data_IF_848782552690
#
_entry.id   IF_848782552690
#
_cell.length_a   1.000
_cell.length_b   1.000
_cell.length_c   1.000
_cell.angle_alpha   90.00
_cell.angle_beta   90.00
_cell.angle_gamma   90.00
#
_symmetry.space_group_name_H-M   'P 1'
#
loop_
_entity.id
_entity.type
_entity.pdbx_description
1 polymer ?
#
# COMPACT_ATOMS: atom_id res chain seq x y z
N UNK A 1 24.66 -1.72 -28.00
CA UNK A 1 23.95 -2.95 -26.79
C UNK A 1 22.45 -1.71 -26.31
N UNK A 2 21.48 -2.58 -25.84
CA UNK A 2 20.00 -1.93 -25.59
C UNK A 2 20.26 -1.68 -23.90
N UNK A 3 19.91 -0.41 -23.57
CA UNK A 3 20.06 -0.48 -22.09
C UNK A 3 18.34 0.00 -21.94
N UNK A 4 17.85 -0.68 -20.84
CA UNK A 4 16.38 -0.53 -20.29
C UNK A 4 17.06 0.81 -18.72
N UNK A 5 16.51 1.52 -18.53
CA UNK A 5 17.13 2.15 -17.16
C UNK A 5 16.18 2.96 -16.92
N UNK A 6 14.87 2.39 -17.19
CA UNK A 6 13.26 2.87 -15.99
C UNK A 6 12.72 2.21 -15.55
N UNK A 7 13.42 1.65 -14.67
CA UNK A 7 13.29 0.53 -13.55
C UNK A 7 12.07 0.99 -12.40
N UNK A 8 12.60 1.91 -12.19
CA UNK A 8 10.94 2.75 -10.98
C UNK A 8 9.54 2.97 -12.07
N UNK A 9 9.40 2.69 -13.28
CA UNK A 9 7.95 2.33 -14.60
C UNK A 9 7.79 1.31 -14.25
N UNK A 10 8.63 0.05 -14.46
CA UNK A 10 8.16 -1.65 -14.94
C UNK A 10 10.15 -2.37 -15.09
N UNK A 11 9.61 -3.32 -14.43
CA UNK A 11 10.86 -4.31 -14.00
C UNK A 11 10.83 -5.39 -15.19
N UNK A 12 11.82 -6.36 -15.67
CA UNK A 12 11.61 -7.82 -16.20
C UNK A 12 10.95 -8.67 -15.46
N UNK A 13 10.42 -9.40 -15.33
CA UNK A 13 9.99 -10.51 -14.84
C UNK A 13 11.20 -11.66 -14.37
N UNK A 14 11.60 -11.63 -13.06
CA UNK A 14 12.56 -12.82 -12.64
C UNK A 14 12.71 -13.93 -13.49
N UNK A 15 14.00 -14.96 -13.47
CA UNK A 15 13.36 -15.73 -13.90
C UNK A 15 12.85 -17.44 -12.62
N UNK A 16 12.88 -16.75 -11.67
CA UNK A 16 12.57 -17.35 -10.18
C UNK A 16 10.73 -17.02 -10.06
N UNK A 17 10.24 -15.93 -10.54
CA UNK A 17 9.24 -15.53 -10.45
C UNK A 17 8.81 -16.68 -11.46
N UNK A 18 9.15 -16.29 -12.95
CA UNK A 18 8.60 -16.83 -13.90
C UNK A 18 8.22 -18.54 -13.43
N UNK A 19 9.71 -19.25 -13.50
CA UNK A 19 9.58 -20.47 -13.01
C UNK A 19 8.51 -21.02 -12.00
N UNK A 20 8.22 -20.26 -10.93
CA UNK A 20 7.02 -20.06 -9.75
C UNK A 20 6.09 -20.42 -10.79
N UNK A 21 5.71 -19.56 -11.28
CA UNK A 21 4.17 -18.93 -12.09
C UNK A 21 4.21 -20.05 -13.10
N UNK A 22 4.75 -20.54 -13.63
CA UNK A 22 4.34 -21.68 -15.06
C UNK A 22 3.52 -22.39 -14.50
N UNK A 23 3.42 -23.42 -13.44
CA UNK A 23 2.89 -24.26 -13.30
C UNK A 23 1.22 -23.88 -12.80
N UNK A 24 0.74 -22.41 -12.74
CA UNK A 24 -0.07 -21.78 -11.89
C UNK A 24 -1.26 -21.36 -13.53
N UNK A 25 -0.28 -21.62 -14.55
CA UNK A 25 -0.77 -21.26 -15.85
C UNK A 25 -1.15 -22.51 -16.54
N UNK A 26 -0.36 -23.92 -16.36
CA UNK A 26 -0.50 -24.93 -16.94
C UNK A 26 -0.84 -26.72 -16.35
N UNK A 27 -0.82 -26.28 -15.13
CA UNK A 27 -1.61 -27.40 -14.24
C UNK A 27 -1.66 -27.19 -13.03
N UNK A 28 -2.28 -26.37 -12.21
CA UNK A 28 -2.53 -25.46 -11.17
C UNK A 28 -3.44 -24.74 -11.45
N UNK A 29 -4.39 -24.67 -12.38
CA UNK A 29 -5.33 -23.89 -12.85
C UNK A 29 -6.71 -23.97 -11.90
N UNK A 30 -6.93 -24.46 -11.52
CA UNK A 30 -8.38 -24.88 -11.03
C UNK A 30 -8.48 -23.61 -9.92
N UNK A 31 -10.40 -23.45 -9.73
CA UNK A 31 -10.68 -22.26 -9.25
C UNK A 31 -10.44 -22.95 -7.79
N UNK A 32 -10.07 -21.72 -6.89
CA UNK A 32 -10.01 -21.95 -5.32
C UNK A 32 -11.19 -21.64 -4.54
N UNK A 33 -12.00 -21.82 -5.02
CA UNK A 33 -13.12 -21.95 -4.36
C UNK A 33 -14.48 -23.42 -4.86
N UNK A 34 -13.35 -24.25 -5.34
CA UNK A 34 -13.65 -25.22 -5.74
C UNK A 34 -13.65 -26.46 -4.77
N UNK A 35 -14.31 -27.36 -4.13
CA UNK A 35 -14.25 -28.28 -3.44
C UNK A 35 -13.69 -29.64 -4.00
N UNK A 36 -13.41 -29.93 -5.53
CA UNK A 36 -12.27 -31.00 -5.96
C UNK A 36 -11.12 -30.84 -5.93
N UNK A 37 -10.06 -31.89 -6.20
CA UNK A 37 -8.87 -31.62 -6.01
C UNK A 37 -7.69 -30.37 -7.08
N UNK A 38 -8.46 -30.48 -8.08
CA UNK A 38 -7.90 -29.34 -9.09
C UNK A 38 -7.89 -27.54 -7.95
N UNK A 39 -9.55 -28.07 -7.57
CA UNK A 39 -9.46 -26.35 -6.94
C UNK A 39 -8.62 -26.39 -5.49
N UNK A 40 -8.60 -27.28 -4.82
CA UNK A 40 -7.63 -27.66 -3.63
C UNK A 40 -6.43 -27.26 -3.95
N UNK A 41 -5.94 -28.01 -5.11
CA UNK A 41 -4.62 -27.26 -4.82
C UNK A 41 -4.32 -26.54 -5.57
N UNK A 42 -5.10 -25.19 -6.54
CA UNK A 42 -5.30 -24.27 -6.28
C UNK A 42 -4.94 -23.09 -5.24
N UNK A 43 -6.33 -23.55 -4.37
CA UNK A 43 -6.63 -22.83 -2.66
C UNK A 43 -5.14 -22.91 -2.10
N UNK A 44 -4.21 -23.94 -1.95
CA UNK A 44 -3.18 -24.49 -1.53
C UNK A 44 -1.63 -23.33 -2.35
N UNK A 45 -1.79 -23.36 -3.13
CA UNK A 45 -0.94 -22.59 -3.95
C UNK A 45 -1.18 -20.92 -3.51
N UNK A 46 -2.62 -20.50 -3.69
CA UNK A 46 -3.16 -19.00 -3.12
C UNK A 46 -2.72 -18.58 -1.21
N UNK A 47 -3.14 -20.00 -0.84
CA UNK A 47 -2.56 -19.81 0.57
C UNK A 47 -0.64 -19.90 1.07
N UNK A 48 -0.07 -20.56 0.32
CA UNK A 48 1.04 -20.36 0.19
C UNK A 48 1.54 -18.68 0.09
N UNK A 49 0.99 -18.62 -1.06
CA UNK A 49 1.52 -16.99 -1.37
C UNK A 49 1.19 -16.17 -0.56
N UNK A 50 0.35 -16.31 -0.11
CA UNK A 50 -0.58 -15.02 0.88
C UNK A 50 0.95 -15.55 2.15
N UNK A 51 0.85 -16.36 2.78
CA UNK A 51 2.01 -17.34 3.52
C UNK A 51 3.19 -16.15 3.88
N UNK A 52 4.01 -15.96 2.44
CA UNK A 52 4.80 -15.95 2.29
C UNK A 52 4.97 -14.38 2.17
N UNK A 53 3.72 -13.35 1.85
CA UNK A 53 3.50 -11.84 1.81
C UNK A 53 3.76 -11.53 3.52
N UNK A 54 2.60 -12.44 4.37
CA UNK A 54 2.71 -12.61 5.47
C UNK A 54 3.62 -11.93 6.27
N UNK A 55 4.39 -13.17 6.19
CA UNK A 55 5.96 -13.65 6.84
C UNK A 55 6.37 -12.41 6.79
N UNK A 56 6.65 -11.69 5.60
CA UNK A 56 7.77 -10.40 4.97
C UNK A 56 7.22 -9.17 5.63
N UNK A 57 5.89 -8.68 5.68
CA UNK A 57 5.69 -7.69 6.43
C UNK A 57 5.28 -7.84 7.91
N UNK A 58 5.84 -9.16 8.60
CA UNK A 58 5.19 -9.16 9.90
C UNK A 58 3.86 -9.20 10.36
N UNK A 59 2.74 -9.44 9.20
CA UNK A 59 1.23 -9.34 9.02
C UNK A 59 0.86 -11.08 9.47
N UNK A 60 -0.76 -11.05 9.78
CA UNK A 60 -1.36 -12.17 9.62
C UNK A 60 -1.35 -12.36 8.30
N UNK A 61 -1.81 -13.70 7.56
CA UNK A 61 -2.25 -14.04 6.65
C UNK A 61 -3.66 -13.37 5.76
N UNK A 62 -4.33 -13.56 6.90
CA UNK A 62 -5.74 -12.87 6.78
C UNK A 62 -5.95 -11.35 6.47
N UNK A 63 -4.93 -10.79 6.84
CA UNK A 63 -4.72 -9.21 6.39
C UNK A 63 -4.21 -9.05 5.16
N UNK A 64 -3.63 -9.70 4.68
CA UNK A 64 -2.88 -10.00 3.19
C UNK A 64 -4.10 -9.76 2.18
N UNK A 65 -4.62 -8.57 1.05
CA UNK A 65 -5.56 -8.86 0.07
C UNK A 65 -4.95 -8.49 -1.25
N UNK A 66 -5.13 -9.66 -2.41
CA UNK A 66 -4.18 -9.41 -3.35
C UNK A 66 -5.57 -8.89 -4.62
N UNK A 67 -4.88 -7.94 -4.86
CA UNK A 67 -5.92 -7.13 -5.73
C UNK A 67 -5.10 -7.43 -7.54
N UNK A 68 -5.69 -6.33 -8.18
CA UNK A 68 -5.60 -6.61 -9.99
C UNK A 68 -4.16 -5.15 -9.99
N UNK A 69 -3.95 -4.79 -8.70
CA UNK A 69 -2.96 -3.84 -9.01
C UNK A 69 -2.53 -2.55 -7.78
N UNK A 70 -1.52 -1.77 -8.03
CA UNK A 70 -1.28 -1.04 -6.83
C UNK A 70 -2.43 -0.01 -6.53
N UNK A 71 -3.12 0.41 -8.11
CA UNK A 71 -3.90 1.43 -8.22
C UNK A 71 -5.85 1.06 -7.33
N UNK A 72 -5.92 -0.50 -7.72
CA UNK A 72 -6.89 -0.76 -7.05
C UNK A 72 -6.74 -0.92 -5.64
N UNK A 73 -5.70 -1.38 -4.86
CA UNK A 73 -5.11 -1.46 -3.67
C UNK A 73 -5.02 -0.05 -3.29
N UNK A 74 -4.63 1.21 -3.38
CA UNK A 74 -4.61 2.62 -2.80
C UNK A 74 -6.21 2.52 -2.52
N UNK A 75 -6.96 2.77 -3.89
CA UNK A 75 -8.50 3.22 -3.78
C UNK A 75 -9.19 2.44 -2.93
N UNK A 76 -9.16 0.95 -2.73
CA UNK A 76 -9.93 0.19 -1.76
C UNK A 76 -9.37 0.54 -0.23
N UNK A 77 -8.14 0.56 -0.14
CA UNK A 77 -7.61 1.01 1.31
C UNK A 77 -8.00 2.49 1.94
N UNK A 78 -7.93 3.35 0.93
CA UNK A 78 -8.42 4.71 1.24
C UNK A 78 -10.32 4.91 1.16
N UNK A 79 -10.55 4.25 0.25
CA UNK A 79 -11.54 4.32 0.52
C UNK A 79 -12.43 3.82 1.74
N UNK A 80 -11.88 2.80 1.88
CA UNK A 80 -12.50 1.73 3.54
C UNK A 80 -12.06 2.42 4.21
N UNK A 81 -10.73 2.93 4.67
CA UNK A 81 -10.63 4.00 5.42
C UNK A 81 -11.44 4.85 5.90
N UNK A 82 -11.62 5.89 4.58
CA UNK A 82 -12.76 7.09 4.98
C UNK A 82 -13.84 6.87 5.45
N UNK A 83 -14.74 6.05 4.63
CA UNK A 83 -16.07 5.21 4.67
C UNK A 83 -16.18 4.79 6.38
N UNK A 84 -14.56 4.11 7.20
CA UNK A 84 -14.83 3.69 8.52
C UNK A 84 -15.14 5.26 9.33
N UNK A 85 -14.15 6.23 8.75
CA UNK A 85 -13.85 7.31 9.81
C UNK A 85 -15.12 8.13 9.45
N UNK A 86 -16.15 8.17 8.32
CA UNK A 86 -17.29 8.60 8.02
C UNK A 86 -18.65 8.33 9.45
N UNK A 87 -18.47 7.00 9.35
CA UNK A 87 -19.47 6.34 10.57
C UNK A 87 -18.83 6.83 12.20
N UNK A 88 -17.74 7.61 11.65
CA UNK A 88 -17.31 7.67 13.56
C UNK A 88 -17.18 9.66 13.39
N UNK A 89 -18.08 9.74 12.13
CA UNK A 89 -18.12 11.35 12.58
C UNK A 89 -16.79 12.75 11.58
N UNK A 90 -15.76 11.55 11.65
CA UNK A 90 -15.01 12.07 10.93
C UNK A 90 -14.68 12.17 8.93
N UNK A 91 -14.26 13.43 8.44
CA UNK A 91 -14.39 13.50 6.97
C UNK A 91 -12.82 14.20 7.06
N UNK A 92 -11.91 14.34 7.82
CA UNK A 92 -10.20 14.79 6.94
C UNK A 92 -9.72 13.90 6.98
N UNK A 93 -8.87 14.21 6.19
CA UNK A 93 -7.79 13.14 5.28
C UNK A 93 -6.75 14.23 5.38
N UNK A 94 -5.24 13.58 6.07
CA UNK A 94 -3.95 14.16 5.52
C UNK A 94 -3.63 13.03 4.55
N UNK A 95 -2.74 13.90 3.54
CA UNK A 95 -1.99 13.35 2.45
C UNK A 95 -0.74 14.45 2.12
N UNK A 96 -0.16 14.22 1.02
CA UNK A 96 1.29 14.60 0.43
C UNK A 96 1.02 15.13 -0.78
N UNK A 97 1.31 16.20 -1.60
CA UNK A 97 1.46 16.61 -3.00
C UNK A 97 2.21 15.86 -3.72
N UNK A 98 3.15 15.03 -3.57
CA UNK A 98 3.84 13.92 -3.95
C UNK A 98 3.39 12.29 -4.26
N UNK A 99 2.50 12.04 -4.05
CA UNK A 99 1.68 10.69 -3.90
C UNK A 99 1.58 10.35 -5.49
N UNK A 100 1.58 8.69 -5.81
CA UNK A 100 0.92 8.57 -6.96
C UNK A 100 -0.01 8.84 -7.30
N UNK A 101 -0.61 9.44 -8.88
CA UNK A 101 -1.83 9.51 -9.31
C UNK A 101 -3.21 8.82 -9.08
N UNK A 102 -2.79 7.34 -8.35
CA UNK A 102 -3.66 6.39 -7.96
C UNK A 102 -4.16 7.07 -6.33
N UNK A 103 -3.40 7.45 -5.47
CA UNK A 103 -3.76 7.77 -4.08
C UNK A 103 -4.65 9.62 -4.62
N UNK A 104 -3.55 10.31 -5.71
CA UNK A 104 -4.30 11.58 -5.57
C UNK A 104 -5.86 11.66 -6.01
N UNK A 105 -5.94 10.85 -6.95
CA UNK A 105 -7.21 11.05 -7.94
C UNK A 105 -8.28 10.06 -7.02
N UNK A 106 -8.09 9.16 -5.70
CA UNK A 106 -8.68 9.01 -5.39
C UNK A 106 -9.36 10.15 -4.12
N UNK A 107 -8.21 10.63 -3.55
CA UNK A 107 -8.35 11.78 -2.57
C UNK A 107 -9.67 12.80 -3.09
N UNK A 108 -8.98 13.12 -4.51
CA UNK A 108 -10.42 14.09 -5.38
C UNK A 108 -11.42 13.67 -5.55
N UNK A 109 -11.72 11.93 -5.71
CA UNK A 109 -12.84 11.77 -5.62
C UNK A 109 -13.97 11.93 -4.13
N UNK A 110 -12.86 11.22 -3.28
CA UNK A 110 -13.46 11.54 -1.44
C UNK A 110 -13.82 13.16 -1.45
N UNK A 111 -13.01 14.02 -2.21
CA UNK A 111 -13.60 15.53 -1.75
C UNK A 111 -14.98 15.75 -2.48
N UNK A 112 -15.33 15.13 -3.84
CA UNK A 112 -16.51 15.09 -3.87
C UNK A 112 -17.79 14.62 -3.47
N UNK A 113 -17.43 13.88 -2.49
CA UNK A 113 -17.86 13.05 -1.68
C UNK A 113 -18.37 13.73 -0.44
N UNK A 114 -17.72 14.85 -0.10
CA UNK A 114 -17.73 15.94 1.33
C UNK A 114 -16.50 15.68 1.99
N UNK A 115 -15.75 14.61 1.77
CA UNK A 115 -14.50 14.71 2.70
C UNK A 115 -13.44 15.98 2.53
N UNK A 116 -13.07 16.32 3.84
CA UNK A 116 -11.59 17.52 3.66
C UNK A 116 -10.61 16.60 3.59
N UNK A 117 -9.85 17.06 2.43
CA UNK A 117 -7.94 17.22 2.09
C UNK A 117 -6.86 18.25 2.53
N UNK A 118 -6.31 17.69 3.48
CA UNK A 118 -5.31 18.30 3.47
C UNK A 118 -3.94 18.20 2.90
N UNK A 119 -3.40 18.37 1.60
CA UNK A 119 -2.39 18.26 1.40
C UNK A 119 -1.44 18.99 2.03
N UNK A 120 -0.17 17.89 2.19
CA UNK A 120 1.22 18.61 3.03
C UNK A 120 2.10 19.00 1.51
N UNK A 121 2.68 19.90 1.90
CA UNK A 121 3.96 20.82 1.29
C UNK A 121 4.94 19.47 1.00
N UNK A 122 6.03 19.45 -0.09
CA UNK A 122 7.06 18.87 -0.04
C UNK A 122 8.17 20.08 0.80
N UNK A 123 9.17 19.61 1.31
CA UNK A 123 10.42 20.86 1.26
C UNK A 123 11.01 20.16 0.46
N UNK A 124 12.50 20.85 0.00
CA UNK A 124 13.40 21.00 -0.90
C UNK A 124 13.86 19.71 -0.62
N UNK A 125 14.12 19.43 0.75
CA UNK A 125 15.05 17.68 0.49
C UNK A 125 13.91 16.62 0.28
N UNK A 126 12.79 16.98 0.14
CA UNK A 126 12.28 16.11 -0.45
C UNK A 126 11.64 15.07 0.80
N UNK A 127 11.33 15.28 2.09
CA UNK A 127 11.33 14.84 2.88
C UNK A 127 10.01 15.17 3.69
N UNK A 128 8.39 14.80 3.97
CA UNK A 128 7.55 15.06 4.78
C UNK A 128 8.77 14.55 6.48
N UNK A 129 8.39 15.98 7.39
CA UNK A 129 8.64 15.49 8.88
C UNK A 129 7.44 14.95 9.50
N UNK A 130 7.44 14.10 10.53
CA UNK A 130 6.46 13.63 11.54
C UNK A 130 5.51 15.22 12.39
N UNK A 131 6.63 16.16 12.47
CA UNK A 131 6.26 16.96 12.73
C UNK A 131 4.84 17.89 12.15
N UNK A 132 5.26 18.11 10.77
CA UNK A 132 4.56 18.50 9.40
C UNK A 132 3.37 17.81 9.53
N UNK A 133 3.10 15.91 9.84
CA UNK A 133 1.94 15.56 9.99
C UNK A 133 1.31 15.82 10.90
N UNK A 134 2.06 15.97 12.54
CA UNK A 134 1.22 16.17 13.63
C UNK A 134 0.44 17.41 13.63
N UNK A 135 0.89 18.34 13.22
CA UNK A 135 0.43 19.87 12.86
C UNK A 135 -1.00 20.16 12.05
N UNK A 136 -0.71 18.90 11.24
CA UNK A 136 -2.24 19.38 10.16
C UNK A 136 -3.02 18.24 10.60
N UNK A 137 -2.83 17.00 11.60
CA UNK A 137 -3.98 15.67 12.48
C UNK A 137 -4.77 17.36 13.55
N UNK A 138 -6.32 16.93 12.98
CA UNK A 138 -7.33 17.40 13.28
C UNK A 138 -8.42 16.48 13.92
N UNK A 139 -9.07 16.94 15.07
CA UNK A 139 -10.26 16.07 15.61
C UNK A 139 -11.04 15.17 14.73
N UNK A 140 -11.28 15.59 13.76
CA UNK A 140 -11.86 14.67 12.58
C UNK A 140 -11.37 14.61 11.90
N UNK A 141 -9.69 14.32 11.73
CA UNK A 141 -8.86 13.12 11.03
C UNK A 141 -9.34 11.96 10.93
N UNK A 142 -9.36 11.04 10.02
CA UNK A 142 -9.80 10.01 10.27
C UNK A 142 -8.38 8.92 9.24
N UNK A 143 -7.51 9.69 8.11
CA UNK A 143 -6.50 8.78 7.80
C UNK A 143 -5.79 10.00 7.54
N UNK A 144 -4.18 9.33 7.60
CA UNK A 144 -3.05 9.77 7.15
C UNK A 144 -2.81 9.09 6.15
N UNK A 145 -2.22 9.81 4.84
CA UNK A 145 -1.80 8.70 3.93
C UNK A 145 -0.53 9.19 3.51
N UNK A 146 0.49 8.67 3.40
CA UNK A 146 2.12 9.13 2.59
C UNK A 146 2.54 7.65 2.42
N UNK A 147 3.03 8.12 0.93
CA UNK A 147 3.76 7.33 0.09
C UNK A 147 5.21 6.72 1.36
N UNK A 148 5.54 5.65 1.27
CA UNK A 148 6.64 5.00 1.33
C UNK A 148 7.98 5.47 0.91
N UNK A 149 8.17 5.33 -0.71
CA UNK A 149 9.64 6.04 -1.10
C UNK A 149 8.78 6.54 -2.81
N UNK A 150 9.28 7.80 -3.01
CA UNK A 150 8.90 8.29 -4.00
C UNK A 150 9.69 7.73 -5.33
N UNK A 151 8.86 7.16 -6.37
CA UNK A 151 9.27 6.57 -7.42
C UNK A 151 9.74 7.74 -8.48
N UNK A 152 9.90 8.94 -8.40
CA UNK A 152 10.25 9.87 -9.50
C UNK A 152 11.41 10.38 -8.50
N UNK A 153 11.62 10.92 -7.33
CA UNK A 153 12.71 11.69 -7.21
C UNK A 153 13.66 10.26 -6.04
N UNK A 154 12.98 9.42 -5.51
CA UNK A 154 13.63 8.62 -4.65
C UNK A 154 13.54 8.55 -3.36
N UNK A 155 13.67 9.92 -2.84
CA UNK A 155 13.22 9.90 -1.34
C UNK A 155 12.48 8.95 -0.46
N UNK A 156 13.20 8.55 0.88
CA UNK A 156 12.58 7.60 1.55
C UNK A 156 11.50 8.30 2.75
N UNK A 157 10.25 8.09 2.76
CA UNK A 157 9.96 8.65 3.97
C UNK A 157 9.87 8.48 5.47
N UNK A 158 10.42 8.99 6.44
CA UNK A 158 10.22 8.49 7.73
C UNK A 158 8.81 8.12 8.51
N UNK A 159 8.47 6.86 7.59
CA UNK A 159 6.85 5.98 7.96
C UNK A 159 7.16 5.63 9.83
N UNK A 160 7.98 5.06 10.06
CA UNK A 160 8.11 4.78 11.69
C UNK A 160 7.67 5.99 12.50
N UNK A 161 8.37 7.02 12.30
CA UNK A 161 8.01 8.70 13.37
C UNK A 161 6.44 8.92 12.78
N UNK A 162 6.15 8.59 11.46
CA UNK A 162 4.90 8.90 11.38
C UNK A 162 3.88 8.15 11.16
N UNK A 163 4.00 7.19 11.31
CA UNK A 163 3.07 5.88 12.53
C UNK A 163 3.03 6.01 13.87
N UNK A 164 3.97 6.16 14.52
CA UNK A 164 3.98 6.68 15.89
C UNK A 164 3.13 7.96 16.24
N UNK A 165 2.76 8.89 15.06
CA UNK A 165 1.97 10.18 15.40
C UNK A 165 0.69 10.12 15.38
N UNK A 166 0.66 8.99 14.02
CA UNK A 166 -1.09 8.47 13.87
C UNK A 166 -1.47 7.98 14.84
N UNK A 167 -0.58 6.82 15.43
CA UNK A 167 -1.33 6.27 16.63
C UNK A 167 -1.46 6.62 17.38
N UNK A 168 -0.67 7.84 18.10
CA UNK A 168 -0.71 8.55 19.40
C UNK A 168 -2.10 9.42 19.63
N UNK A 169 -2.19 10.07 17.84
CA UNK A 169 -3.84 10.29 17.22
C UNK A 169 -4.73 9.51 17.49
N UNK A 170 -4.92 8.37 17.28
CA UNK A 170 -6.07 7.40 16.89
C UNK A 170 -6.35 7.70 15.88
N UNK A 171 -5.42 8.14 14.51
CA UNK A 171 -6.03 7.89 13.59
C UNK A 171 -5.25 7.03 12.31
N UNK A 172 -5.93 6.42 11.70
CA UNK A 172 -5.74 5.58 10.55
C UNK A 172 -4.32 5.87 10.10
N UNK A 173 -3.51 4.95 9.70
CA UNK A 173 -2.55 5.54 8.31
C UNK A 173 -1.74 4.52 7.65
N UNK A 174 -1.91 4.99 6.31
CA UNK A 174 -1.88 4.30 4.97
C UNK A 174 -0.50 4.65 4.42
N UNK A 175 0.14 3.59 4.07
CA UNK A 175 1.18 4.13 2.98
C UNK A 175 1.78 3.35 1.55
N UNK A 176 1.50 3.86 0.67
CA UNK A 176 1.94 3.09 -0.59
C UNK A 176 3.02 2.77 -0.56
N UNK A 177 3.70 1.98 -0.86
CA UNK A 177 4.93 1.06 -0.51
C UNK A 177 5.27 0.44 -1.66
N UNK A 178 4.93 0.57 -2.69
CA UNK A 178 4.69 0.30 -4.22
C UNK A 178 6.36 0.08 -4.99
N UNK A 179 7.37 1.29 -4.32
CA UNK A 179 8.35 0.94 -4.76
C UNK A 179 9.29 1.02 -3.59
N UNK A 180 9.12 0.61 -2.67
CA UNK A 180 9.78 0.11 -1.27
C UNK A 180 9.46 -1.29 -1.40
N UNK A 181 8.61 -2.26 -1.36
CA UNK A 181 7.99 -3.30 -1.08
C UNK A 181 9.24 -4.46 -2.28
N UNK A 182 10.24 -5.23 -1.09
CA UNK A 182 10.72 -5.88 -1.89
C UNK A 182 12.14 -5.61 -2.10
N UNK A 183 12.62 -3.84 -1.80
CA UNK A 183 13.43 -3.40 -2.13
C UNK A 183 14.02 -2.92 -0.57
N UNK A 184 13.07 -2.32 0.68
CA UNK A 184 13.47 -2.52 1.74
C UNK A 184 13.05 -3.30 2.89
N UNK A 185 13.38 -3.33 3.75
CA UNK A 185 12.64 -4.31 5.12
C UNK A 185 11.40 -3.17 5.50
N UNK A 186 10.38 -4.29 5.36
CA UNK A 186 9.42 -3.77 5.88
C UNK A 186 8.44 -4.24 7.26
N UNK A 187 8.39 -3.69 8.32
CA UNK A 187 7.61 -4.78 9.48
C UNK A 187 6.54 -3.34 9.71
N UNK A 188 5.42 -4.09 9.36
CA UNK A 188 4.17 -3.06 9.63
C UNK A 188 3.87 -2.81 11.08
N UNK A 189 4.08 -3.63 11.76
CA UNK A 189 3.89 -3.53 12.95
C UNK A 189 4.98 -2.87 13.92
N UNK A 190 6.13 -2.85 13.45
CA UNK A 190 7.18 -1.82 13.83
C UNK A 190 7.14 0.06 13.16
N UNK A 191 6.63 -0.44 12.05
CA UNK A 191 6.31 1.34 11.18
C UNK A 191 4.62 1.61 11.70
N UNK A 192 4.34 0.84 12.47
CA UNK A 192 2.62 1.27 12.46
C UNK A 192 2.31 1.58 11.73
N UNK A 193 1.79 0.83 10.90
CA UNK A 193 1.42 1.43 9.64
C UNK A 193 0.02 0.17 9.92
N UNK A 194 -1.45 0.54 9.34
CA UNK A 194 -3.07 -0.02 9.37
C UNK A 194 -3.10 -0.55 7.89
N UNK A 195 -2.75 0.19 6.56
CA UNK A 195 -2.93 -0.40 5.62
C UNK A 195 -1.43 0.42 4.97
N UNK A 196 -0.82 -1.31 4.28
CA UNK A 196 0.18 -1.21 3.21
C UNK A 196 -0.22 -2.03 2.06
N UNK A 197 0.54 -0.84 0.93
CA UNK A 197 0.09 -1.11 -0.15
C UNK A 197 1.38 -1.55 -1.07
N UNK A 198 1.69 -3.12 -1.22
CA UNK A 198 2.36 -3.73 -2.40
C UNK A 198 2.54 -4.08 -3.36
N UNK A 199 3.52 -3.80 -4.51
CA UNK A 199 3.03 -4.48 -5.43
C UNK A 199 4.53 -5.62 -5.96
N UNK A 200 4.04 -6.79 -6.23
CA UNK A 200 5.02 -7.64 -6.42
C UNK A 200 5.50 -7.15 -8.41
N UNK A 201 6.92 -6.47 -7.58
CA UNK A 201 7.77 -6.67 -8.92
C UNK A 201 7.99 -7.32 -9.95
N UNK A 202 7.07 -7.81 -11.05
CA UNK A 202 7.74 -9.00 -11.56
C UNK A 202 8.65 -8.70 -12.61
#
# INVERSE_FOLDING_TARGET
>A
MKIYADNAATTRLSDTALAAMTPCFQEIYGNPSSLHTPGQLAAEKLAAAREVFARNLHADPREITFTSGGSEADNQALRSAAALGAKRGKRHIVSTKFEHHAVLHTLQALEREGYEVTLLDIPPDGVVTAEQVRSAIRPDTCLVSVMFANNEIGTIQPIAEIGAVCRQAGVLFHTDAVQAAGHVPIDVEALQVDQEIGRAHV
#
